data_IF_435001585126
#
_entry.id   IF_435001585126
#
_cell.length_a   1.000
_cell.length_b   1.000
_cell.length_c   1.000
_cell.angle_alpha   90.00
_cell.angle_beta   90.00
_cell.angle_gamma   90.00
#
_symmetry.space_group_name_H-M   'P 1'
#
loop_
_entity.id
_entity.type
_entity.pdbx_description
1 polymer ?
#
# COMPACT_ATOMS: atom_id res chain seq x y z
N UNK A 1 -26.25 -20.03 -5.09
CA UNK A 1 -27.18 -19.38 -5.05
C UNK A 1 -27.97 -19.06 -4.60
N UNK A 2 -28.21 -16.80 -5.01
CA UNK A 2 -29.17 -16.02 -4.18
C UNK A 2 -30.20 -15.94 -5.28
N UNK A 3 -31.73 -15.86 -4.97
CA UNK A 3 -32.29 -15.72 -5.81
C UNK A 3 -32.71 -14.20 -6.51
N UNK A 4 -32.67 -14.55 -7.44
CA UNK A 4 -33.11 -12.95 -8.93
C UNK A 4 -35.02 -13.11 -8.39
N UNK A 5 -34.80 -11.30 -8.52
CA UNK A 5 -36.24 -10.73 -8.35
C UNK A 5 -36.55 -9.49 -9.39
N UNK A 6 -37.26 -10.11 -10.38
CA UNK A 6 -37.72 -9.57 -11.23
C UNK A 6 -39.41 -9.27 -11.59
N UNK A 7 -39.90 -8.38 -11.36
CA UNK A 7 -41.45 -8.15 -12.17
C UNK A 7 -41.85 -6.49 -11.30
N UNK A 8 -41.48 -5.55 -12.58
CA UNK A 8 -42.83 -5.70 -13.31
C UNK A 8 -44.09 -4.69 -12.64
N UNK A 9 -44.25 -3.52 -12.97
CA UNK A 9 -46.03 -3.12 -12.82
C UNK A 9 -45.90 -2.03 -13.73
N UNK A 10 -46.09 -1.62 -15.40
CA UNK A 10 -47.47 -1.95 -15.69
C UNK A 10 -47.76 -0.33 -15.19
N UNK A 11 -47.85 0.62 -16.38
CA UNK A 11 -48.72 1.22 -17.34
C UNK A 11 -49.40 2.78 -17.04
N UNK A 12 -49.36 3.67 -18.15
CA UNK A 12 -50.31 4.58 -18.56
C UNK A 12 -49.73 5.46 -19.20
N UNK A 13 -50.31 5.39 -20.52
CA UNK A 13 -50.20 6.60 -21.60
C UNK A 13 -51.58 7.50 -21.68
N UNK A 14 -51.36 8.36 -22.72
CA UNK A 14 -52.16 9.15 -23.41
C UNK A 14 -52.81 10.83 -22.63
N UNK A 15 -52.34 11.82 -23.25
CA UNK A 15 -53.45 13.15 -22.65
C UNK A 15 -52.60 14.06 -23.40
N UNK A 16 -52.42 14.30 -24.48
CA UNK A 16 -51.88 15.68 -25.60
C UNK A 16 -52.70 16.61 -25.40
N UNK A 17 -52.42 18.22 -25.31
CA UNK A 17 -53.03 19.40 -25.40
C UNK A 17 -53.22 20.66 -25.37
N UNK A 18 -52.39 21.65 -25.07
CA UNK A 18 -52.11 22.36 -24.26
C UNK A 18 -51.00 23.32 -23.68
N UNK A 19 -50.29 24.62 -25.13
CA UNK A 19 -49.40 25.20 -25.12
C UNK A 19 -50.49 26.70 -24.81
N UNK A 20 -49.77 28.02 -24.81
CA UNK A 20 -48.81 28.72 -23.77
C UNK A 20 -48.95 29.34 -22.72
N UNK A 21 -48.64 30.14 -21.97
CA UNK A 21 -48.49 31.52 -21.64
C UNK A 21 -47.24 31.10 -20.57
N UNK A 22 -46.46 32.52 -20.46
CA UNK A 22 -45.94 33.56 -19.37
C UNK A 22 -45.05 32.86 -18.66
N UNK A 23 -43.46 33.68 -19.34
CA UNK A 23 -42.26 33.39 -18.62
C UNK A 23 -42.56 34.82 -17.94
N UNK A 24 -41.78 35.11 -16.61
CA UNK A 24 -41.30 36.10 -15.99
C UNK A 24 -39.43 35.48 -15.35
N UNK A 25 -38.98 36.26 -16.22
CA UNK A 25 -37.64 35.94 -15.54
C UNK A 25 -37.07 35.89 -14.54
N UNK A 26 -36.53 34.98 -13.80
CA UNK A 26 -35.70 35.12 -12.58
C UNK A 26 -34.32 34.86 -12.59
N UNK A 27 -33.35 35.91 -12.64
CA UNK A 27 -31.93 36.42 -12.77
C UNK A 27 -31.89 34.93 -11.63
N UNK A 28 -30.04 35.03 -11.96
CA UNK A 28 -29.73 33.48 -10.89
C UNK A 28 -29.47 34.62 -9.40
N UNK A 29 -29.51 33.58 -8.45
CA UNK A 29 -28.35 33.84 -7.12
C UNK A 29 -28.22 32.60 -6.67
N UNK A 30 -26.73 32.17 -7.04
CA UNK A 30 -26.21 31.39 -5.78
C UNK A 30 -26.70 29.72 -5.60
N UNK A 31 -26.14 28.72 -6.10
CA UNK A 31 -26.53 27.82 -5.89
C UNK A 31 -25.46 27.45 -4.97
N UNK A 32 -25.45 27.43 -3.69
CA UNK A 32 -24.94 27.18 -2.55
C UNK A 32 -24.44 25.75 -2.65
N UNK A 33 -23.14 25.42 -2.94
CA UNK A 33 -22.65 23.81 -2.59
C UNK A 33 -22.98 23.61 -1.58
N UNK A 34 -24.63 22.56 -1.87
CA UNK A 34 -24.97 21.27 -0.62
C UNK A 34 -23.67 20.34 -0.83
N UNK A 35 -22.46 20.77 -0.27
CA UNK A 35 -21.78 19.83 0.43
C UNK A 35 -22.80 18.94 1.29
N UNK A 36 -23.06 17.70 0.85
CA UNK A 36 -23.37 16.73 1.26
C UNK A 36 -23.39 16.10 2.77
N UNK A 37 -24.22 16.24 3.60
CA UNK A 37 -24.58 16.96 4.93
C UNK A 37 -23.31 14.87 5.68
N UNK A 38 -23.67 14.04 4.37
CA UNK A 38 -23.04 12.40 4.60
C UNK A 38 -21.37 12.93 4.62
N UNK A 39 -20.94 13.39 4.24
CA UNK A 39 -19.35 13.92 4.04
C UNK A 39 -18.74 14.52 5.51
N UNK A 40 -19.49 15.20 6.36
CA UNK A 40 -19.01 16.31 7.03
C UNK A 40 -19.69 15.21 8.26
N UNK A 41 -20.06 14.13 8.53
CA UNK A 41 -19.85 13.16 9.83
C UNK A 41 -19.11 12.21 9.68
N UNK A 42 -18.58 11.78 8.41
CA UNK A 42 -17.73 10.86 8.26
C UNK A 42 -16.26 11.23 8.64
N UNK A 43 -15.85 12.61 8.01
CA UNK A 43 -14.76 13.15 8.44
C UNK A 43 -14.47 13.53 10.35
N UNK A 44 -15.50 13.94 11.11
CA UNK A 44 -15.91 14.18 12.25
C UNK A 44 -15.94 12.69 13.04
N UNK A 45 -16.47 11.78 12.70
CA UNK A 45 -16.25 10.33 13.07
C UNK A 45 -14.76 10.05 13.14
N UNK A 46 -13.95 10.12 11.93
CA UNK A 46 -12.57 9.60 11.72
C UNK A 46 -11.78 10.59 12.80
N UNK A 47 -11.92 12.16 13.02
CA UNK A 47 -11.45 12.51 13.76
C UNK A 47 -11.41 12.39 15.18
N UNK A 48 -12.89 12.03 15.73
CA UNK A 48 -13.30 11.12 16.70
C UNK A 48 -12.40 10.17 17.33
N UNK A 49 -12.83 8.97 16.25
CA UNK A 49 -12.01 7.82 16.75
C UNK A 49 -10.24 8.39 16.57
N UNK A 50 -9.79 8.83 16.23
CA UNK A 50 -8.26 9.25 16.37
C UNK A 50 -8.03 9.87 17.33
N UNK A 51 -9.02 10.53 17.94
CA UNK A 51 -9.05 11.07 19.67
C UNK A 51 -8.68 10.13 20.68
N UNK A 52 -10.03 9.21 20.24
CA UNK A 52 -10.19 8.00 21.50
C UNK A 52 -8.58 7.14 21.37
N UNK A 53 -7.75 6.93 20.42
CA UNK A 53 -6.87 6.19 20.07
C UNK A 53 -5.90 6.71 20.79
N UNK A 54 -5.84 8.39 20.71
CA UNK A 54 -5.02 9.04 21.12
C UNK A 54 -4.64 9.69 22.85
N UNK A 55 -6.15 9.50 23.56
CA UNK A 55 -6.54 9.34 24.89
C UNK A 55 -6.38 8.08 25.29
N UNK A 56 -5.92 6.75 24.46
CA UNK A 56 -6.10 5.21 25.16
C UNK A 56 -4.47 5.27 25.95
N UNK A 57 -4.45 4.95 27.75
CA UNK A 57 -3.19 5.60 27.92
C UNK A 57 -2.26 3.76 28.04
N UNK A 58 -3.12 2.59 28.02
CA UNK A 58 -2.22 1.80 28.18
C UNK A 58 -1.38 1.66 26.39
N UNK A 59 -0.14 1.44 26.23
CA UNK A 59 0.51 1.45 24.88
C UNK A 59 -0.04 0.26 23.82
N UNK A 60 -0.50 -0.59 24.58
CA UNK A 60 -0.92 -1.97 23.90
C UNK A 60 -2.48 -2.05 23.30
N UNK A 61 -3.33 -1.74 24.25
CA UNK A 61 -4.73 -0.81 23.54
C UNK A 61 -4.24 0.42 22.45
N UNK A 62 -3.55 0.85 22.66
CA UNK A 62 -2.82 2.07 21.40
C UNK A 62 -2.67 1.29 20.31
N UNK A 63 -1.35 0.79 20.45
CA UNK A 63 -1.03 -0.18 19.20
C UNK A 63 -2.18 -1.00 18.62
N UNK A 64 -3.33 -1.48 19.14
CA UNK A 64 -4.06 -2.50 19.41
C UNK A 64 -5.28 -1.74 17.97
N UNK A 65 -5.31 -0.70 18.71
CA UNK A 65 -6.57 0.52 17.60
C UNK A 65 -5.65 0.91 16.67
N UNK A 66 -4.31 1.42 16.77
CA UNK A 66 -3.79 2.02 15.46
C UNK A 66 -3.75 0.64 14.28
N UNK A 67 -3.33 -0.72 14.64
CA UNK A 67 -3.20 -1.95 13.85
C UNK A 67 -4.62 -1.75 13.24
N UNK A 68 -6.19 -2.09 14.06
CA UNK A 68 -7.02 -2.01 13.23
C UNK A 68 -7.07 -0.65 12.35
N UNK A 69 -6.93 0.24 11.99
CA UNK A 69 -6.99 1.08 11.27
C UNK A 69 -5.98 1.18 10.14
N UNK A 70 -5.24 0.21 10.04
CA UNK A 70 -3.79 0.25 9.19
C UNK A 70 -4.38 0.28 7.37
N UNK A 71 -5.11 -1.11 7.57
CA UNK A 71 -6.26 -0.98 6.20
C UNK A 71 -6.87 -0.01 5.78
N UNK A 72 -7.61 0.59 6.63
CA UNK A 72 -8.75 1.56 5.98
C UNK A 72 -7.40 3.33 6.21
N UNK A 73 -6.18 3.38 6.36
CA UNK A 73 -5.21 4.67 6.16
C UNK A 73 -5.42 5.35 5.11
N UNK A 74 -5.57 4.23 3.60
CA UNK A 74 -5.75 5.50 2.22
C UNK A 74 -7.17 5.97 2.36
N UNK A 75 -8.19 5.43 2.99
CA UNK A 75 -9.68 6.36 3.33
C UNK A 75 -9.75 7.77 4.42
N UNK A 76 -8.63 7.81 4.90
CA UNK A 76 -8.40 9.29 5.58
C UNK A 76 -7.77 10.52 5.16
N UNK A 77 -8.42 11.23 5.78
CA UNK A 77 -7.70 12.62 5.15
C UNK A 77 -5.96 12.88 5.59
N UNK A 78 -5.36 13.40 4.68
CA UNK A 78 -3.75 13.50 4.98
C UNK A 78 -3.19 13.74 6.30
N UNK A 79 -3.92 14.64 6.68
CA UNK A 79 -3.74 15.76 8.17
C UNK A 79 -3.88 14.33 9.03
N UNK A 80 -4.98 13.31 8.97
CA UNK A 80 -5.16 12.16 10.06
C UNK A 80 -4.48 10.35 9.56
N UNK A 81 -3.92 10.99 8.22
CA UNK A 81 -2.84 9.83 7.82
C UNK A 81 -1.44 10.14 9.11
N UNK A 82 -1.19 11.47 8.70
CA UNK A 82 0.21 12.06 9.42
C UNK A 82 0.38 11.91 10.96
N UNK A 83 -0.80 12.19 11.44
CA UNK A 83 -1.27 11.94 12.90
C UNK A 83 -1.47 10.36 13.11
N UNK A 84 -1.77 9.21 12.33
CA UNK A 84 -1.59 8.25 12.68
C UNK A 84 -0.07 7.76 12.51
N UNK A 85 0.58 8.19 11.90
CA UNK A 85 2.41 7.96 11.90
C UNK A 85 2.82 8.33 13.05
N UNK A 86 2.65 9.54 13.61
CA UNK A 86 3.19 9.92 14.63
C UNK A 86 2.66 9.43 15.67
N UNK A 87 1.20 8.75 15.91
CA UNK A 87 1.48 7.70 16.80
C UNK A 87 1.96 6.39 16.87
N UNK A 88 1.93 5.92 15.68
CA UNK A 88 3.22 4.83 15.28
C UNK A 88 4.45 5.17 16.19
N UNK A 89 5.16 6.54 15.69
CA UNK A 89 6.27 7.17 16.30
C UNK A 89 6.12 7.09 17.65
N UNK A 90 5.30 7.40 18.41
CA UNK A 90 5.25 7.60 20.14
C UNK A 90 4.74 5.94 20.60
N UNK A 91 4.92 4.59 19.98
CA UNK A 91 4.63 3.54 20.99
C UNK A 91 6.43 3.01 21.12
N UNK A 92 6.32 2.92 22.53
CA UNK A 92 7.69 2.69 23.24
C UNK A 92 8.28 0.89 22.64
N UNK A 93 7.24 0.25 22.70
CA UNK A 93 7.89 -1.03 22.20
C UNK A 93 7.97 -1.04 20.68
N UNK A 94 9.08 -1.46 20.30
CA UNK A 94 8.94 -1.63 19.09
C UNK A 94 8.12 -3.15 18.08
N UNK A 95 7.76 -4.14 18.83
CA UNK A 95 6.91 -4.64 18.08
C UNK A 95 5.33 -4.58 17.96
N UNK A 96 5.56 -3.53 19.06
CA UNK A 96 3.95 -2.74 18.31
C UNK A 96 4.05 -1.46 17.73
N UNK A 97 5.00 -0.95 17.16
CA UNK A 97 5.43 0.15 16.23
C UNK A 97 5.72 -0.75 14.77
N UNK A 98 6.42 -2.06 15.21
CA UNK A 98 6.40 -3.21 13.80
C UNK A 98 4.91 -3.67 13.84
N UNK A 99 4.52 -4.35 14.50
CA UNK A 99 3.18 -4.58 14.18
C UNK A 99 1.87 -3.61 13.92
N UNK A 100 2.07 -2.48 14.40
CA UNK A 100 0.97 -1.50 13.88
C UNK A 100 1.76 -0.63 11.99
N UNK A 101 3.16 -0.67 11.89
CA UNK A 101 3.59 -0.64 10.87
C UNK A 101 3.17 -1.52 9.32
N UNK A 102 2.97 -2.95 9.94
CA UNK A 102 3.22 -3.91 9.15
C UNK A 102 1.45 -4.07 8.56
N UNK A 103 0.55 -3.80 9.82
CA UNK A 103 -1.55 -3.84 9.40
C UNK A 103 -1.19 -2.12 8.53
N UNK A 104 -0.08 -1.53 8.85
CA UNK A 104 -0.59 0.13 7.90
C UNK A 104 -0.34 -0.47 6.29
N UNK A 105 0.67 -1.38 5.99
CA UNK A 105 1.24 -1.49 5.06
C UNK A 105 0.15 -1.90 3.32
N UNK A 106 -1.00 -2.56 3.77
CA UNK A 106 -2.36 -2.65 2.99
C UNK A 106 -2.61 -1.23 2.81
N UNK A 107 -2.81 -0.28 3.29
CA UNK A 107 -3.36 0.68 3.53
C UNK A 107 -2.84 1.98 3.22
N UNK A 108 -1.28 1.80 3.10
CA UNK A 108 -0.85 2.58 2.32
C UNK A 108 -0.09 2.17 1.31
N UNK A 109 0.03 1.27 0.41
CA UNK A 109 -0.19 0.77 -0.71
C UNK A 109 -0.27 1.30 -1.76
N UNK A 110 0.28 1.89 -2.67
CA UNK A 110 -0.66 2.67 -3.97
C UNK A 110 -1.01 4.04 -3.43
N UNK A 111 -0.71 4.19 -2.17
CA UNK A 111 -1.06 5.95 -2.09
C UNK A 111 0.47 6.71 -2.47
N UNK A 112 -0.34 7.62 -3.14
CA UNK A 112 1.01 8.89 -3.21
C UNK A 112 1.21 9.44 -1.87
N UNK A 113 2.01 8.87 -1.10
CA UNK A 113 2.66 9.58 -0.06
C UNK A 113 3.16 11.12 -0.28
N UNK A 114 3.04 11.52 0.79
CA UNK A 114 4.02 12.89 0.76
C UNK A 114 5.67 12.30 1.33
N UNK A 115 6.56 12.97 0.37
CA UNK A 115 7.85 12.74 0.89
C UNK A 115 8.26 12.56 2.36
N UNK A 116 7.70 13.55 3.32
CA UNK A 116 7.68 13.52 4.69
C UNK A 116 7.37 12.48 5.50
N UNK A 117 6.55 12.29 4.78
CA UNK A 117 5.62 10.87 5.45
C UNK A 117 6.33 9.48 5.39
N UNK A 118 7.11 9.53 3.41
CA UNK A 118 7.96 8.61 3.05
C UNK A 118 9.08 8.46 3.85
N UNK A 119 9.91 9.45 4.70
CA UNK A 119 10.76 10.00 5.51
C UNK A 119 10.41 9.24 6.57
N UNK A 120 9.59 9.88 7.08
CA UNK A 120 9.03 9.23 8.70
C UNK A 120 8.82 7.77 8.67
N UNK A 121 7.99 7.14 7.95
CA UNK A 121 8.01 5.56 7.68
C UNK A 121 9.74 5.26 7.35
N UNK A 122 10.23 5.46 6.75
CA UNK A 122 11.68 5.00 6.84
C UNK A 122 12.58 5.18 7.85
N UNK A 123 12.30 6.01 8.69
CA UNK A 123 13.18 6.41 9.98
C UNK A 123 12.61 5.39 11.35
N UNK A 124 11.09 4.69 11.26
CA UNK A 124 10.39 3.83 11.76
C UNK A 124 10.83 2.65 11.68
N UNK A 125 11.31 1.98 10.38
CA UNK A 125 11.62 1.09 9.81
C UNK A 125 12.88 0.94 10.59
N UNK A 126 14.22 1.75 10.59
CA UNK A 126 15.53 1.69 10.81
C UNK A 126 15.54 1.53 12.52
N UNK A 127 14.16 2.11 12.90
CA UNK A 127 14.30 2.06 14.54
C UNK A 127 13.88 0.86 14.86
N UNK A 128 13.18 -0.16 13.91
CA UNK A 128 13.45 -1.73 14.32
C UNK A 128 14.81 -2.60 14.28
N UNK A 129 15.06 -2.82 15.67
CA UNK A 129 16.52 -3.23 15.72
C UNK A 129 16.39 -5.02 15.77
N UNK A 130 14.86 -5.42 15.86
CA UNK A 130 14.41 -7.00 15.13
C UNK A 130 15.01 -7.00 13.47
N UNK A 131 15.36 -7.95 13.43
CA UNK A 131 16.14 -8.01 11.87
C UNK A 131 14.09 -8.80 11.17
N UNK A 132 13.48 -9.42 12.07
CA UNK A 132 12.37 -10.51 11.74
C UNK A 132 11.60 -8.88 11.58
N UNK A 133 11.04 -8.05 12.37
CA UNK A 133 9.99 -6.67 12.72
C UNK A 133 10.72 -6.30 11.43
N UNK A 134 11.75 -6.32 11.04
CA UNK A 134 12.31 -5.24 10.34
C UNK A 134 12.00 -5.83 8.52
N UNK A 135 12.27 -6.70 8.82
CA UNK A 135 11.94 -7.43 7.48
C UNK A 135 10.48 -7.76 7.07
N UNK A 136 9.63 -8.45 8.09
CA UNK A 136 8.18 -8.05 7.99
C UNK A 136 7.70 -6.95 7.60
N UNK A 137 8.02 -5.64 8.06
CA UNK A 137 7.37 -4.19 7.64
C UNK A 137 7.90 -3.90 6.77
N UNK A 138 9.18 -3.85 6.23
CA UNK A 138 9.41 -3.80 4.59
C UNK A 138 8.57 -4.33 3.60
N UNK A 139 8.39 -5.73 3.84
CA UNK A 139 7.37 -6.55 3.02
C UNK A 139 6.18 -6.11 2.88
N UNK A 140 5.53 -5.63 3.74
CA UNK A 140 4.54 -4.43 3.71
C UNK A 140 4.19 -3.12 3.23
N UNK A 141 5.21 -2.33 3.61
CA UNK A 141 5.53 -1.42 3.30
C UNK A 141 6.06 -1.08 1.81
N UNK A 142 6.51 -2.16 1.26
CA UNK A 142 7.63 -1.77 0.47
C UNK A 142 6.96 -1.17 -1.25
N UNK A 143 5.53 -0.98 -1.01
CA UNK A 143 4.88 -0.56 -2.33
C UNK A 143 4.77 1.08 -2.30
N UNK A 144 4.37 1.14 -0.68
CA UNK A 144 4.59 2.34 -0.37
C UNK A 144 5.52 3.57 -0.73
N UNK A 145 6.82 2.48 -1.15
CA UNK A 145 7.94 3.86 -1.53
C UNK A 145 8.19 4.07 -3.24
N UNK A 146 7.33 4.04 -3.75
CA UNK A 146 6.85 4.17 -4.92
C UNK A 146 7.33 5.40 -5.39
N UNK A 147 8.22 5.96 -6.45
CA UNK A 147 8.74 7.42 -6.36
C UNK A 147 9.06 7.93 -5.17
N UNK A 148 9.96 7.68 -3.93
CA UNK A 148 10.46 8.55 -3.14
C UNK A 148 11.84 8.72 -3.57
N UNK A 149 12.29 9.62 -3.19
CA UNK A 149 13.26 10.36 -3.30
C UNK A 149 14.72 9.61 -3.22
N UNK A 150 16.14 9.41 -4.35
CA UNK A 150 17.26 8.79 -4.56
C UNK A 150 17.43 8.62 -3.01
N UNK A 151 17.58 9.74 -1.76
CA UNK A 151 18.45 9.22 -0.57
C UNK A 151 17.81 8.29 -0.06
N UNK A 152 16.06 8.21 -0.04
CA UNK A 152 15.04 7.50 0.52
C UNK A 152 15.49 6.08 -0.10
N UNK A 153 15.18 5.44 -1.28
CA UNK A 153 15.96 4.38 -2.09
C UNK A 153 16.94 4.08 -1.58
N UNK A 154 18.46 4.88 -1.36
CA UNK A 154 19.56 4.28 -0.54
C UNK A 154 19.40 3.81 0.54
N UNK A 155 18.68 4.54 1.31
CA UNK A 155 18.36 3.47 2.66
C UNK A 155 17.38 2.64 2.70
N UNK A 156 16.36 2.68 1.51
CA UNK A 156 15.32 1.25 1.96
C UNK A 156 16.33 -0.05 1.42
N UNK A 157 17.39 0.25 0.39
CA UNK A 157 18.38 -0.73 -0.48
C UNK A 157 18.87 -1.04 1.06
N UNK A 158 19.67 0.03 1.50
CA UNK A 158 20.57 -0.50 2.68
C UNK A 158 20.06 -1.53 3.75
N UNK A 159 18.61 -1.27 3.88
CA UNK A 159 17.97 -2.19 4.91
C UNK A 159 17.84 -3.11 4.58
N UNK A 160 17.63 -3.23 3.24
CA UNK A 160 17.62 -4.90 2.88
C UNK A 160 18.62 -5.33 2.83
N UNK A 161 19.86 -4.84 2.56
CA UNK A 161 21.29 -5.57 2.46
C UNK A 161 21.43 -6.09 3.94
N UNK A 162 21.28 -4.98 5.03
CA UNK A 162 21.68 -5.66 6.33
C UNK A 162 20.88 -6.14 6.82
N UNK A 163 19.87 -7.05 6.29
CA UNK A 163 18.58 -8.45 6.47
C UNK A 163 19.86 -9.42 6.22
N UNK A 164 20.86 -9.40 7.88
CA UNK A 164 21.38 -11.38 7.41
C UNK A 164 21.09 -12.24 7.20
N UNK A 165 19.73 -12.86 7.93
CA UNK A 165 18.68 -13.50 8.06
C UNK A 165 18.25 -13.78 6.00
N UNK A 166 18.60 -14.47 5.22
CA UNK A 166 17.77 -14.25 3.68
C UNK A 166 16.55 -14.41 3.81
N UNK A 167 16.09 -15.27 4.46
CA UNK A 167 14.05 -15.25 4.95
C UNK A 167 14.02 -13.77 4.98
N UNK A 168 14.07 -12.86 5.78
CA UNK A 168 13.55 -11.86 6.05
C UNK A 168 13.73 -10.80 4.66
N UNK A 169 15.06 -10.76 4.48
CA UNK A 169 15.68 -10.36 3.08
C UNK A 169 14.39 -10.70 2.12
N UNK A 170 14.11 -12.24 2.17
CA UNK A 170 13.18 -12.27 0.96
C UNK A 170 12.07 -12.11 1.04
N UNK A 171 11.33 -11.58 2.27
CA UNK A 171 10.09 -10.99 2.55
C UNK A 171 10.77 -9.40 2.23
N UNK A 172 11.28 -8.68 2.63
CA UNK A 172 11.89 -7.07 1.81
C UNK A 172 11.79 -7.33 0.93
N UNK A 173 12.57 -7.94 0.04
CA UNK A 173 12.39 -7.82 -1.55
C UNK A 173 10.97 -8.19 -2.01
N UNK A 174 10.19 -9.13 -1.58
CA UNK A 174 8.59 -9.04 -1.98
C UNK A 174 7.90 -8.16 -1.87
N UNK A 175 7.96 -7.42 -0.53
CA UNK A 175 7.29 -5.71 -0.98
C UNK A 175 7.51 -4.61 -1.37
N UNK A 176 9.17 -4.51 -2.10
CA UNK A 176 9.06 -3.75 -3.14
C UNK A 176 8.67 -3.81 -4.83
N UNK A 177 8.08 -5.11 -4.60
CA UNK A 177 7.33 -5.58 -5.99
C UNK A 177 7.08 -3.93 -6.81
N UNK A 178 6.19 -3.21 -6.33
CA UNK A 178 5.31 -2.28 -6.97
C UNK A 178 6.46 -1.06 -7.28
N UNK A 179 7.44 -0.81 -6.36
CA UNK A 179 7.90 0.68 -5.89
C UNK A 179 9.56 0.00 -6.73
N UNK A 180 9.64 -0.92 -7.22
CA UNK A 180 11.19 -1.20 -7.89
C UNK A 180 11.48 -0.55 -9.20
N UNK A 181 10.35 -0.51 -10.19
CA UNK A 181 10.52 0.29 -11.17
C UNK A 181 10.85 1.91 -11.06
N UNK A 182 10.32 2.48 -10.04
CA UNK A 182 11.16 3.83 -10.07
C UNK A 182 12.21 4.19 -9.29
N UNK A 183 12.96 2.83 -8.75
CA UNK A 183 14.16 3.06 -8.62
C UNK A 183 14.96 3.36 -9.58
N UNK A 184 16.21 4.09 -8.88
CA UNK A 184 17.22 4.37 -9.93
C UNK A 184 18.13 3.14 -10.47
N UNK A 185 18.54 2.93 -11.69
CA UNK A 185 18.86 1.54 -12.37
C UNK A 185 19.72 1.27 -11.74
N UNK A 186 21.15 1.37 -10.45
CA UNK A 186 22.16 0.56 -9.92
C UNK A 186 21.62 0.37 -8.55
N UNK A 187 20.03 0.73 -8.06
CA UNK A 187 19.30 0.07 -7.15
C UNK A 187 18.60 -0.86 -7.39
N UNK A 188 18.19 -0.89 -8.95
CA UNK A 188 17.11 -1.70 -9.26
C UNK A 188 18.51 -3.38 -9.34
N UNK A 189 19.45 -2.97 -10.00
CA UNK A 189 20.71 -3.97 -10.35
C UNK A 189 20.86 -4.82 -8.85
N UNK A 190 21.00 -3.97 -7.74
CA UNK A 190 21.39 -4.57 -6.29
C UNK A 190 20.41 -5.08 -6.02
N UNK A 191 18.72 -4.83 -6.00
CA UNK A 191 17.81 -5.44 -5.47
C UNK A 191 17.29 -7.05 -6.11
N UNK A 192 17.75 -6.67 -7.53
CA UNK A 192 18.06 -8.04 -8.31
C UNK A 192 19.29 -8.62 -7.90
N UNK A 193 20.53 -8.49 -7.85
CA UNK A 193 21.27 -9.01 -7.65
C UNK A 193 20.99 -9.73 -6.24
N UNK A 194 20.44 -9.48 -4.78
CA UNK A 194 20.33 -9.89 -3.46
C UNK A 194 18.98 -11.04 -3.84
N UNK A 195 18.33 -10.97 -4.60
CA UNK A 195 17.26 -12.10 -5.27
C UNK A 195 18.02 -13.20 -5.59
N UNK A 196 19.06 -13.15 -6.25
CA UNK A 196 19.76 -14.40 -6.87
C UNK A 196 20.33 -14.52 -5.86
N UNK A 197 21.16 -13.84 -5.28
CA UNK A 197 21.80 -14.10 -3.72
C UNK A 197 21.05 -15.17 -2.64
N UNK A 198 19.48 -15.02 -2.96
CA UNK A 198 18.57 -16.03 -1.84
C UNK A 198 19.25 -17.41 -2.20
N UNK A 199 19.87 -18.16 -1.21
CA UNK A 199 20.19 -19.67 -1.16
C UNK A 199 18.67 -20.80 -1.01
N UNK A 200 17.74 -20.21 -0.19
CA UNK A 200 16.65 -20.81 0.16
C UNK A 200 15.23 -20.58 -1.09
N UNK A 201 14.88 -21.45 -1.47
CA UNK A 201 14.46 -21.49 -2.68
C UNK A 201 12.88 -21.29 -2.63
N UNK A 202 12.09 -20.78 -1.54
CA UNK A 202 11.16 -20.12 -0.83
C UNK A 202 11.13 -19.03 -1.04
N UNK A 203 12.53 -18.43 -0.42
CA UNK A 203 12.75 -17.10 -0.37
C UNK A 203 12.70 -16.58 -1.54
N UNK A 204 13.53 -17.24 -2.34
CA UNK A 204 13.84 -16.53 -3.77
C UNK A 204 12.53 -16.62 -4.75
N UNK A 205 11.43 -17.42 -4.15
CA UNK A 205 10.14 -17.79 -4.84
C UNK A 205 9.02 -16.28 -4.75
N UNK A 206 9.12 -16.27 -3.09
CA UNK A 206 8.70 -14.89 -2.14
C UNK A 206 9.05 -13.90 -3.36
N UNK A 207 10.48 -13.80 -3.21
CA UNK A 207 10.93 -12.31 -3.77
C UNK A 207 10.83 -12.27 -5.11
N UNK A 208 10.85 -13.06 -6.04
CA UNK A 208 10.20 -13.20 -7.13
C UNK A 208 8.74 -12.56 -7.44
N UNK A 209 8.20 -13.12 -6.78
CA UNK A 209 6.45 -12.89 -6.75
C UNK A 209 6.27 -11.18 -6.36
N UNK A 210 7.25 -11.23 -5.45
CA UNK A 210 6.77 -9.51 -5.71
C UNK A 210 7.31 -8.53 -6.09
N UNK A 211 8.63 -8.73 -6.69
CA UNK A 211 9.62 -8.02 -8.17
C UNK A 211 9.03 -8.34 -9.51
N UNK A 212 8.27 -9.09 -9.44
CA UNK A 212 7.02 -9.34 -10.70
C UNK A 212 6.06 -8.73 -10.83
N UNK A 213 5.38 -7.84 -9.68
CA UNK A 213 4.47 -6.70 -9.98
C UNK A 213 5.28 -5.11 -10.59
N UNK A 214 6.44 -5.00 -10.45
CA UNK A 214 7.10 -4.11 -11.15
C UNK A 214 7.84 -4.30 -12.19
N UNK A 215 8.02 -5.44 -12.89
CA UNK A 215 9.21 -6.47 -13.33
C UNK A 215 9.15 -5.31 -15.41
N UNK A 216 7.63 -4.82 -15.56
CA UNK A 216 7.37 -4.25 -16.68
C UNK A 216 7.82 -3.12 -16.88
N UNK A 217 8.56 -2.44 -15.51
CA UNK A 217 9.28 -1.47 -15.18
C UNK A 217 10.51 -0.71 -15.04
N UNK A 218 10.97 -1.85 -14.95
CA UNK A 218 12.65 -2.95 -15.19
C UNK A 218 13.15 -2.47 -16.55
N UNK A 219 14.58 -2.03 -16.57
CA UNK A 219 15.29 -2.24 -17.67
C UNK A 219 15.12 -3.61 -18.58
N UNK A 220 15.06 -4.06 -19.75
CA UNK A 220 14.73 -5.47 -20.64
C UNK A 220 16.19 -5.95 -20.01
N UNK A 221 17.42 -5.64 -19.95
CA UNK A 221 18.26 -6.38 -18.82
C UNK A 221 18.00 -7.23 -18.11
N UNK A 222 17.52 -6.43 -16.54
CA UNK A 222 17.29 -6.61 -15.68
C UNK A 222 16.04 -7.85 -15.95
N UNK A 223 15.03 -7.50 -16.42
CA UNK A 223 13.59 -8.34 -17.13
C UNK A 223 14.08 -10.07 -17.60
N UNK A 224 15.23 -10.11 -18.91
CA UNK A 224 16.00 -11.09 -18.97
C UNK A 224 16.27 -11.76 -17.87
N UNK A 225 17.66 -11.51 -16.94
CA UNK A 225 18.09 -11.57 -16.21
C UNK A 225 17.39 -12.61 -15.44
N UNK A 226 16.08 -11.73 -14.45
CA UNK A 226 15.09 -12.59 -13.95
C UNK A 226 14.43 -13.81 -14.25
N UNK A 227 14.58 -13.43 -15.80
CA UNK A 227 13.53 -14.78 -16.07
C UNK A 227 14.73 -15.94 -16.58
N UNK A 228 15.94 -15.56 -16.68
CA UNK A 228 16.89 -16.57 -17.34
C UNK A 228 17.27 -17.40 -15.72
N UNK A 229 17.29 -16.62 -14.67
CA UNK A 229 17.55 -16.95 -13.27
C UNK A 229 16.49 -17.92 -12.69
N UNK A 230 15.06 -17.69 -13.13
CA UNK A 230 14.03 -18.45 -12.59
C UNK A 230 13.87 -19.38 -13.40
N UNK A 231 14.42 -19.31 -14.63
CA UNK A 231 14.22 -20.64 -15.95
C UNK A 231 15.27 -21.69 -15.31
N UNK A 232 16.49 -21.37 -14.47
CA UNK A 232 17.75 -21.69 -14.22
C UNK A 232 17.40 -22.61 -12.44
N UNK A 233 16.07 -22.53 -11.99
CA UNK A 233 15.97 -23.12 -10.57
C UNK A 233 15.97 -24.59 -11.13
N UNK A 234 16.62 -25.31 -9.69
CA UNK A 234 16.64 -26.71 -10.15
C UNK A 234 15.59 -27.46 -10.20
N UNK A 235 14.16 -27.24 -9.40
CA UNK A 235 13.06 -27.87 -9.14
C UNK A 235 11.91 -27.10 -10.14
N UNK A 236 11.21 -28.22 -11.27
CA UNK A 236 10.82 -27.71 -11.73
C UNK A 236 8.93 -27.33 -11.32
N UNK A 237 8.52 -27.36 -10.21
CA UNK A 237 7.19 -26.82 -9.81
C UNK A 237 8.01 -25.34 -8.99
N UNK A 238 8.88 -24.97 -8.42
CA UNK A 238 9.27 -23.98 -7.75
C UNK A 238 9.92 -22.94 -9.22
N UNK A 239 10.68 -23.51 -10.17
CA UNK A 239 10.36 -22.76 -11.76
C UNK A 239 9.50 -22.40 -12.31
N UNK A 240 7.87 -23.69 -12.25
CA UNK A 240 7.40 -22.95 -12.66
C UNK A 240 6.45 -22.05 -11.93
N UNK A 241 6.33 -21.55 -10.73
CA UNK A 241 6.24 -21.00 -9.87
C UNK A 241 6.92 -19.54 -9.77
N UNK A 242 8.26 -19.19 -10.09
CA UNK A 242 9.04 -18.21 -10.27
C UNK A 242 8.72 -17.86 -11.79
N UNK A 243 8.89 -18.41 -12.62
CA UNK A 243 8.16 -17.72 -14.06
C UNK A 243 6.66 -17.48 -13.82
N UNK A 244 5.67 -17.72 -13.43
CA UNK A 244 4.48 -17.80 -13.05
C UNK A 244 4.27 -16.33 -12.90
N UNK A 245 5.84 -15.96 -11.55
CA UNK A 245 5.30 -14.69 -11.04
C UNK A 245 5.62 -13.88 -11.66
N UNK A 246 6.67 -13.78 -12.65
CA UNK A 246 6.76 -12.75 -13.69
C UNK A 246 5.96 -12.51 -15.15
N UNK A 247 5.29 -13.54 -15.08
CA UNK A 247 4.39 -12.94 -15.98
C UNK A 247 3.38 -12.15 -16.27
N UNK A 248 2.90 -11.51 -17.43
CA UNK A 248 2.18 -9.62 -16.43
C UNK A 248 1.04 -10.18 -15.88
N UNK A 249 0.88 -9.33 -14.85
CA UNK A 249 0.03 -9.26 -14.26
C UNK A 249 -1.61 -8.22 -15.31
N UNK A 250 -2.57 -9.54 -15.22
CA UNK A 250 -3.19 -8.62 -16.58
C UNK A 250 -4.36 -7.75 -15.05
#
# INVERSE_FOLDING_TARGET
MPPHFSREFHGNSFGLFGKPSYIPQYRGSRLGTRRHPSCRTASELQQRIIVLIEGLNDPGDRAFALSGLGARLAGLAPQLQQRLIVLVEGLNDPKDRATALWDFGPGVAGLALAPELQQRLVGLVEGLDDPEYRGSTLMALGASFAGCAPELQHRLVGLVEGLDDPQYRGWALSGFGASVAGFAPELQHRLVGLVEGLDDIQDCVCALNGLGAGRAGLARELQHRLVNFASGLVWPIHRACALAALLPRR
#
